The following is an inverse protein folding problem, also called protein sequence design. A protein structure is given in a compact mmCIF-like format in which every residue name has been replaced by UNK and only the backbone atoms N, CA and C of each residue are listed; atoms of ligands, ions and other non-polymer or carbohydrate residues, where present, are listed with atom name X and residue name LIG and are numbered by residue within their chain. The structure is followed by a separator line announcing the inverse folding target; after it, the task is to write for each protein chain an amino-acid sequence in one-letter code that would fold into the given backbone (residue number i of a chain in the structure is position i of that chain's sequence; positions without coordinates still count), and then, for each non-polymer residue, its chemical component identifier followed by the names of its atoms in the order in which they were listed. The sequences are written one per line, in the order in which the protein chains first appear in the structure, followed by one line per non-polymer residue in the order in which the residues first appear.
data_IF_945041637625
#
_entry.id   IF_945041637625
#
_cell.length_a   1.000
_cell.length_b   1.000
_cell.length_c   1.000
_cell.angle_alpha   90.00
_cell.angle_beta   90.00
_cell.angle_gamma   90.00
#
_symmetry.space_group_name_H-M   'P 1'
#
loop_
_entity.id
_entity.type
_entity.pdbx_description
1 polymer ?
#
# COMPACT_ATOMS: atom_id res chain seq x y z
N UNK A 1 -14.51 -6.78 -9.49
CA UNK A 1 -14.55 -7.95 -9.85
C UNK A 1 -13.55 -8.36 -8.67
N UNK A 2 -14.17 -9.82 -7.48
CA UNK A 2 -12.90 -10.19 -6.63
C UNK A 2 -12.69 -11.59 -7.25
N UNK A 3 -10.97 -11.33 -7.46
CA UNK A 3 -10.42 -12.71 -7.81
C UNK A 3 -10.49 -13.39 -7.73
N UNK A 4 -10.84 -14.75 -8.06
CA UNK A 4 -11.06 -16.15 -7.27
C UNK A 4 -9.41 -16.79 -6.82
N UNK A 5 -9.62 -17.13 -5.58
CA UNK A 5 -8.35 -17.80 -4.25
C UNK A 5 -7.91 -18.62 -5.84
N UNK A 6 -6.16 -17.91 -5.30
CA UNK A 6 -5.13 -18.49 -6.07
C UNK A 6 -5.01 -18.15 -7.77
N UNK A 7 -6.44 -17.45 -8.26
CA UNK A 7 -5.81 -17.19 -9.52
C UNK A 7 -5.15 -16.12 -10.01
N UNK A 8 -4.28 -15.13 -9.16
CA UNK A 8 -3.27 -14.39 -9.74
C UNK A 8 -2.41 -14.90 -10.98
N UNK A 9 -2.69 -13.94 -11.99
CA UNK A 9 -2.01 -14.62 -13.07
C UNK A 9 -0.85 -13.67 -13.56
N UNK A 10 -1.38 -11.97 -13.44
CA UNK A 10 -0.53 -10.34 -13.79
C UNK A 10 -1.42 -9.18 -13.11
N UNK A 11 -0.89 -8.21 -12.99
CA UNK A 11 -1.26 -7.23 -12.09
C UNK A 11 -0.18 -6.16 -12.30
N UNK A 12 -0.54 -5.02 -12.89
CA UNK A 12 0.09 -3.39 -13.44
C UNK A 12 -0.04 -2.82 -12.11
N UNK A 13 1.25 -2.24 -11.85
CA UNK A 13 1.14 -1.44 -11.18
C UNK A 13 2.23 0.17 -11.35
N UNK A 14 1.05 0.80 -11.69
CA UNK A 14 1.66 2.53 -11.90
C UNK A 14 1.69 3.58 -10.82
N UNK A 15 3.12 4.13 -10.66
CA UNK A 15 3.50 5.28 -9.69
C UNK A 15 3.07 6.58 -10.72
N UNK A 16 2.48 7.36 -10.15
CA UNK A 16 2.91 9.13 -10.90
C UNK A 16 3.95 9.54 -11.35
N UNK A 17 4.18 10.33 -12.34
CA UNK A 17 5.62 10.57 -12.62
C UNK A 17 5.35 12.34 -13.05
N UNK A 18 4.06 12.21 -13.03
CA UNK A 18 4.07 14.07 -13.18
C UNK A 18 3.55 14.66 -12.04
N UNK A 19 2.80 14.24 -11.32
CA UNK A 19 1.66 14.90 -10.10
C UNK A 19 2.17 14.90 -8.98
N UNK A 20 2.80 13.39 -8.04
CA UNK A 20 3.53 13.19 -6.99
C UNK A 20 4.86 13.17 -6.74
N UNK A 21 5.67 14.04 -6.19
CA UNK A 21 7.26 13.32 -5.43
C UNK A 21 6.92 12.28 -4.92
N UNK A 22 8.40 11.23 -5.15
CA UNK A 22 8.78 10.09 -4.08
C UNK A 22 10.06 10.42 -3.77
N UNK A 23 10.29 9.58 -2.14
CA UNK A 23 11.81 9.28 -1.86
C UNK A 23 11.58 8.28 -1.47
N UNK A 24 12.50 7.54 -1.05
CA UNK A 24 12.97 6.05 -0.34
C UNK A 24 13.25 6.69 1.04
N UNK A 25 13.54 7.68 1.07
CA UNK A 25 14.35 7.71 2.54
C UNK A 25 13.41 9.09 3.38
N UNK A 26 12.24 8.93 3.89
CA UNK A 26 11.88 10.31 4.38
C UNK A 26 12.52 10.00 5.97
N UNK A 27 13.22 11.47 6.02
CA UNK A 27 13.86 11.77 7.39
C UNK A 27 12.99 12.82 8.01
N UNK A 28 13.51 13.48 9.38
CA UNK A 28 12.38 14.72 9.75
C UNK A 28 12.76 15.86 8.91
N UNK A 29 13.54 16.05 7.97
CA UNK A 29 13.56 17.20 6.85
C UNK A 29 12.54 16.71 5.93
N UNK A 30 11.97 15.49 5.78
CA UNK A 30 10.74 15.31 4.47
C UNK A 30 9.83 16.16 4.84
N UNK A 31 9.05 16.68 3.37
CA UNK A 31 8.16 17.68 2.88
C UNK A 31 7.86 17.21 2.03
N UNK A 32 6.03 16.93 2.09
CA UNK A 32 5.61 16.77 0.16
C UNK A 32 6.15 15.92 -0.80
N UNK A 33 6.72 15.04 0.10
CA UNK A 33 7.14 13.61 -1.07
C UNK A 33 6.70 12.18 -0.30
N UNK A 34 5.78 11.27 -1.25
CA UNK A 34 5.38 10.25 -0.52
C UNK A 34 6.67 9.16 -0.64
N UNK A 35 6.67 8.06 0.51
CA UNK A 35 7.56 7.19 0.64
C UNK A 35 7.22 5.87 -0.38
N UNK A 36 8.38 6.16 -1.11
CA UNK A 36 7.80 4.80 -2.34
C UNK A 36 7.88 3.83 -2.03
N UNK A 37 8.10 3.48 -0.89
CA UNK A 37 8.31 1.59 -0.08
C UNK A 37 7.07 1.85 0.55
N UNK A 38 6.32 2.50 1.37
CA UNK A 38 5.02 2.45 1.82
C UNK A 38 4.17 2.92 0.40
N UNK A 39 4.22 3.45 -0.63
CA UNK A 39 2.90 2.96 -1.55
C UNK A 39 2.99 1.72 -2.48
N UNK A 40 4.63 1.30 -2.65
CA UNK A 40 4.60 0.23 -3.12
C UNK A 40 4.41 -0.89 -2.04
N UNK A 41 4.40 -0.75 -1.19
CA UNK A 41 3.86 -2.19 -0.36
C UNK A 41 2.50 -2.46 -0.57
N UNK A 42 1.41 -0.86 -0.17
CA UNK A 42 0.23 -0.59 -0.93
C UNK A 42 -0.12 -1.51 -1.82
N UNK A 43 0.08 -0.81 -2.98
CA UNK A 43 -0.02 -0.99 -4.52
C UNK A 43 0.30 -2.71 -4.51
N UNK A 44 1.09 -3.65 -3.71
CA UNK A 44 1.97 -4.82 -3.74
C UNK A 44 0.43 -5.67 -3.11
N UNK A 45 -0.46 -4.65 -1.75
CA UNK A 45 -1.48 -5.50 -1.13
C UNK A 45 -2.35 -5.73 -2.35
N UNK A 46 -3.09 -4.55 -3.21
CA UNK A 46 -4.23 -4.66 -4.57
C UNK A 46 -3.47 -5.90 -5.62
N UNK A 47 -2.10 -6.24 -5.84
CA UNK A 47 -2.05 -7.14 -6.77
C UNK A 47 -2.01 -8.33 -5.96
N UNK A 48 -1.94 -8.48 -4.84
CA UNK A 48 -1.97 -9.71 -3.97
C UNK A 48 -3.64 -10.26 -3.75
N UNK A 49 -4.63 -9.25 -4.62
CA UNK A 49 -6.22 -9.01 -3.95
C UNK A 49 -6.65 -8.98 -3.35
N UNK A 50 -5.88 -7.61 -1.87
CA UNK A 50 -6.58 -7.12 -1.22
C UNK A 50 -7.36 -5.46 -1.36
N UNK A 51 -8.21 -5.59 -1.16
CA UNK A 51 -9.03 -4.08 -0.89
C UNK A 51 -8.72 -3.37 0.02
N UNK A 52 -9.24 -1.78 0.11
CA UNK A 52 -9.28 -0.63 0.82
C UNK A 52 -9.58 -1.31 2.32
N UNK A 53 -8.92 -0.60 3.48
CA UNK A 53 -9.65 -0.36 4.70
C UNK A 53 -10.08 0.91 5.17
N UNK A 54 -11.33 1.34 5.78
CA UNK A 54 -11.78 2.75 6.13
C UNK A 54 -11.25 3.26 7.39
N UNK A 55 -12.14 3.79 7.78
CA UNK A 55 -11.60 4.71 8.80
C UNK A 55 -11.49 4.10 10.06
N UNK A 56 -10.69 4.66 11.39
CA UNK A 56 -10.32 3.77 12.49
C UNK A 56 -8.80 2.85 11.67
N UNK A 57 -8.73 2.14 10.52
CA UNK A 57 -7.69 2.00 10.27
C UNK A 57 -6.34 2.43 9.60
N UNK A 58 -6.28 3.42 9.96
CA UNK A 58 -5.22 4.67 9.17
C UNK A 58 -3.65 4.53 9.03
N UNK A 59 -3.57 2.82 10.16
CA UNK A 59 -2.07 2.91 10.44
C UNK A 59 -1.93 1.67 9.52
N UNK A 60 -3.06 0.88 8.76
CA UNK A 60 -2.87 -0.55 7.81
C UNK A 60 -2.16 -0.21 6.60
N UNK A 61 -1.53 -0.79 6.43
CA UNK A 61 -1.28 -0.66 4.90
C UNK A 61 -2.16 -0.39 3.35
N UNK A 62 -3.34 -1.54 4.15
CA UNK A 62 -4.52 -1.11 2.89
C UNK A 62 -5.33 -0.15 3.16
N UNK A 63 -5.05 1.12 4.13
CA UNK A 63 -5.89 2.22 4.20
C UNK A 63 -5.75 3.04 2.80
N UNK A 64 -7.10 3.60 2.53
CA UNK A 64 -7.31 4.30 1.53
C UNK A 64 -6.85 4.99 1.05
N UNK A 65 -5.62 5.90 2.33
CA UNK A 65 -5.06 7.36 1.50
C UNK A 65 -3.56 7.07 2.16
N UNK A 66 -2.93 7.49 1.39
CA UNK A 66 -1.63 7.17 1.67
C UNK A 66 -1.10 8.66 2.32
N UNK A 67 -0.11 8.89 3.13
CA UNK A 67 0.41 10.32 3.82
C UNK A 67 2.08 10.30 2.89
N UNK A 68 2.46 11.84 3.13
CA UNK A 68 3.44 12.20 3.00
C UNK A 68 4.36 12.11 3.98
N UNK A 69 5.51 11.87 3.93
CA UNK A 69 6.80 11.72 4.73
C UNK A 69 6.40 10.35 5.69
N UNK A 70 5.59 9.35 5.45
CA UNK A 70 5.28 8.58 6.61
C UNK A 70 5.61 7.14 5.52
N UNK A 71 6.10 6.43 6.45
CA UNK A 71 6.53 5.10 6.50
C UNK A 71 5.79 3.69 7.55
N UNK A 72 4.05 3.82 7.43
CA UNK A 72 3.80 2.58 8.49
C UNK A 72 3.58 1.73 7.11
N UNK A 73 3.00 2.32 6.00
CA UNK A 73 2.87 0.91 5.13
C UNK A 73 3.72 0.40 4.40
N UNK A 74 4.89 0.35 5.27
CA UNK A 74 6.10 -0.73 4.68
C UNK A 74 6.41 -1.75 5.00
N UNK A 75 5.52 -1.65 6.33
CA UNK A 75 5.20 -3.03 6.91
C UNK A 75 3.67 -3.29 7.06
N UNK A 76 3.31 -4.54 6.75
CA UNK A 76 1.73 -5.22 7.04
C UNK A 76 1.20 -5.38 8.30
N UNK A 77 0.21 -4.90 8.52
CA UNK A 77 -0.67 -4.47 10.18
C UNK A 77 -1.54 -5.88 9.66
N UNK A 78 -1.76 -6.16 11.28
CA UNK A 78 -2.59 -7.13 11.43
C UNK A 78 -3.72 -7.62 10.82
N UNK A 79 -4.82 -6.77 10.17
CA UNK A 79 -5.34 -6.69 9.67
C UNK A 79 -5.75 -7.28 7.85
N UNK A 80 -4.03 -6.28 7.75
CA UNK A 80 -3.50 -6.45 6.21
C UNK A 80 -2.52 -8.51 6.41
N UNK A 81 -2.11 -9.00 7.01
CA UNK A 81 -1.81 -10.25 7.39
C UNK A 81 -2.91 -11.56 7.18
N UNK A 82 -4.35 -10.49 7.78
CA UNK A 82 -5.28 -11.80 8.17
C UNK A 82 -5.68 -12.37 7.02
N UNK A 83 -5.79 -10.86 5.68
CA UNK A 83 -6.54 -10.82 4.65
C UNK A 83 -5.96 -11.46 3.85
N UNK A 84 -4.47 -11.34 3.73
CA UNK A 84 -3.41 -12.55 2.55
C UNK A 84 -3.69 -13.84 3.01
N UNK A 85 -3.43 -13.88 4.38
CA UNK A 85 -4.06 -15.26 4.65
C UNK A 85 -5.44 -16.02 4.84
N UNK A 86 -6.34 -15.31 4.41
CA UNK A 86 -7.23 -16.14 3.55
C UNK A 86 -7.42 -15.93 2.35
N UNK A 87 -6.57 -15.46 1.94
CA UNK A 87 -6.25 -15.88 -0.15
C UNK A 87 -5.52 -16.94 -0.22
N UNK A 88 -4.67 -16.68 0.32
CA UNK A 88 -3.10 -17.68 0.25
C UNK A 88 -2.87 -18.66 1.71
#
# INVERSE_FOLDING_TARGET
MAGVKNDLREADVRFSTRDQDFTNKPTSKCSNKYDIRSVGTHEAGHVFGLGHVGSGHENLTMYTNSFTCNTKARTLGKGDVLALRSIY
#
